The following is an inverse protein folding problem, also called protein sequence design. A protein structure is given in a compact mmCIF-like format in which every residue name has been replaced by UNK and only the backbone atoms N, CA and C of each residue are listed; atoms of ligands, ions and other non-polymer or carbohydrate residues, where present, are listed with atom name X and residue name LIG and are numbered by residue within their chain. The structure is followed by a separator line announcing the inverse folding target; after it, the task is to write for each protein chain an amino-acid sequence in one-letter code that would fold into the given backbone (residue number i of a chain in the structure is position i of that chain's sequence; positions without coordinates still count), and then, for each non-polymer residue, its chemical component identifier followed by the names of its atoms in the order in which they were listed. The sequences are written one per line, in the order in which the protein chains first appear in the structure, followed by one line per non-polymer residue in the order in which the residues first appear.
data_IF_249276254902
#
_entry.id   IF_249276254902
#
_cell.length_a   1.000
_cell.length_b   1.000
_cell.length_c   1.000
_cell.angle_alpha   90.00
_cell.angle_beta   90.00
_cell.angle_gamma   90.00
#
_symmetry.space_group_name_H-M   'P 1'
#
loop_
_entity.id
_entity.type
_entity.pdbx_description
1 polymer ?
#
# COMPACT_ATOMS: atom_id res chain seq x y z
N UNK A 1 19.20 -50.34 -16.93
CA UNK A 1 18.92 -49.98 -14.91
C UNK A 1 20.12 -48.08 -14.75
N UNK A 2 20.86 -48.26 -15.67
CA UNK A 2 21.57 -46.56 -15.93
C UNK A 2 20.36 -46.05 -16.98
N UNK A 3 19.73 -46.30 -17.84
CA UNK A 3 18.52 -44.97 -18.06
C UNK A 3 17.16 -44.83 -16.91
N UNK A 4 16.72 -45.47 -16.26
CA UNK A 4 15.79 -45.06 -15.36
C UNK A 4 16.56 -44.81 -14.09
N UNK A 5 17.90 -44.32 -13.84
CA UNK A 5 18.35 -43.60 -13.01
C UNK A 5 18.45 -42.18 -13.26
N UNK A 6 18.61 -42.44 -14.29
CA UNK A 6 18.65 -40.86 -15.50
C UNK A 6 17.73 -40.51 -15.33
N UNK A 7 16.49 -41.01 -15.57
CA UNK A 7 15.09 -40.31 -15.19
C UNK A 7 14.91 -40.11 -14.31
N UNK A 8 14.89 -40.53 -13.07
CA UNK A 8 14.94 -40.24 -11.08
C UNK A 8 15.19 -39.13 -11.18
N UNK A 9 17.16 -39.13 -11.56
CA UNK A 9 17.16 -37.34 -11.58
C UNK A 9 17.24 -36.48 -11.89
N UNK A 10 16.01 -36.51 -13.67
CA UNK A 10 15.73 -35.66 -14.00
C UNK A 10 14.49 -34.85 -13.72
N UNK A 11 13.46 -35.70 -12.98
CA UNK A 11 12.23 -35.87 -12.03
C UNK A 11 12.67 -34.88 -10.85
N UNK A 12 13.32 -34.85 -10.30
CA UNK A 12 14.43 -34.36 -8.98
C UNK A 12 14.28 -32.42 -8.92
N UNK A 13 14.57 -32.37 -10.43
CA UNK A 13 14.78 -30.60 -10.57
C UNK A 13 13.46 -29.77 -11.02
N UNK A 14 12.39 -30.45 -11.05
CA UNK A 14 11.63 -29.49 -11.08
C UNK A 14 10.49 -29.42 -9.87
N UNK A 15 10.92 -29.49 -8.73
CA UNK A 15 10.36 -28.76 -7.76
C UNK A 15 10.85 -27.29 -7.83
N UNK A 16 11.03 -26.30 -8.22
CA UNK A 16 10.55 -24.74 -7.86
C UNK A 16 9.38 -24.68 -7.70
N UNK A 17 9.39 -24.35 -6.73
CA UNK A 17 8.88 -24.09 -5.57
C UNK A 17 8.68 -22.69 -6.40
N UNK A 18 7.86 -21.83 -6.51
CA UNK A 18 7.45 -20.21 -6.52
C UNK A 18 8.12 -19.38 -5.46
N UNK A 19 8.53 -19.19 -5.30
CA UNK A 19 9.08 -18.40 -3.59
C UNK A 19 8.97 -17.17 -4.02
N UNK A 20 7.94 -16.83 -3.33
CA UNK A 20 7.68 -15.28 -3.34
C UNK A 20 8.44 -14.69 -2.92
N UNK A 21 9.11 -13.37 -3.29
CA UNK A 21 10.16 -12.51 -2.66
C UNK A 21 9.19 -10.98 -2.45
N UNK A 22 9.57 -11.30 -1.00
CA UNK A 22 8.73 -9.29 -0.86
C UNK A 22 9.79 -8.51 0.31
N UNK A 23 9.86 -7.47 -0.42
CA UNK A 23 10.46 -6.00 -0.44
C UNK A 23 9.79 -5.37 0.74
N UNK A 24 10.24 -5.00 1.62
CA UNK A 24 9.25 -3.90 2.36
C UNK A 24 10.23 -2.61 2.69
N UNK A 25 9.30 -1.62 2.23
CA UNK A 25 10.00 -0.53 2.03
C UNK A 25 9.17 0.38 3.02
N UNK A 26 9.71 1.26 4.01
CA UNK A 26 9.55 2.73 4.53
C UNK A 26 8.84 3.74 3.26
N UNK A 27 7.79 4.19 3.28
CA UNK A 27 7.12 5.35 2.61
C UNK A 27 7.17 6.30 3.85
N UNK A 28 7.86 7.79 3.52
CA UNK A 28 7.90 8.98 4.17
C UNK A 28 7.14 9.60 3.39
N UNK A 29 5.88 10.64 3.63
CA UNK A 29 5.21 11.25 2.82
C UNK A 29 4.87 13.22 3.50
N UNK A 30 5.50 13.96 3.16
CA UNK A 30 5.02 15.11 3.31
C UNK A 30 3.69 15.63 3.39
N UNK A 31 3.12 15.79 4.52
CA UNK A 31 1.07 15.97 4.06
C UNK A 31 0.64 17.61 3.98
N UNK A 32 1.67 18.34 3.75
CA UNK A 32 1.69 19.60 3.44
C UNK A 32 2.99 19.76 2.77
N UNK A 33 3.12 20.02 1.68
CA UNK A 33 4.23 21.04 0.94
C UNK A 33 5.04 22.15 1.00
N UNK A 34 3.96 22.85 1.59
CA UNK A 34 3.96 24.14 2.09
C UNK A 34 4.95 24.63 3.31
N UNK A 35 4.68 23.50 4.55
CA UNK A 35 4.82 23.56 5.77
C UNK A 35 5.60 22.57 6.22
N UNK A 36 6.39 22.63 7.58
CA UNK A 36 7.26 22.02 7.87
C UNK A 36 6.69 21.22 8.91
N UNK A 37 5.85 19.76 7.98
CA UNK A 37 5.46 19.09 9.32
C UNK A 37 6.03 17.50 9.62
N UNK A 38 5.74 16.93 10.03
CA UNK A 38 6.37 15.58 10.54
C UNK A 38 6.19 14.66 9.43
N UNK A 39 6.94 14.27 8.83
CA UNK A 39 6.83 12.80 7.73
C UNK A 39 5.51 11.46 8.24
N UNK A 40 4.60 11.77 7.46
CA UNK A 40 3.79 10.79 7.79
C UNK A 40 4.34 9.09 7.08
N UNK A 41 4.38 8.11 7.82
CA UNK A 41 5.60 7.24 7.96
C UNK A 41 4.35 5.83 7.85
N UNK A 42 4.81 4.98 6.81
CA UNK A 42 4.03 3.45 6.71
C UNK A 42 4.51 2.30 5.84
N UNK A 43 4.47 1.13 6.74
CA UNK A 43 5.31 0.50 5.84
C UNK A 43 4.50 -0.04 4.37
N UNK A 44 4.94 -0.62 3.39
CA UNK A 44 4.35 -0.75 1.79
C UNK A 44 5.54 -2.02 1.48
N UNK A 45 4.24 -2.70 0.96
CA UNK A 45 5.05 -4.13 0.22
C UNK A 45 4.97 -3.88 -1.00
N UNK A 46 6.11 -4.75 -1.76
CA UNK A 46 6.43 -5.06 -2.85
C UNK A 46 5.91 -6.71 -2.57
N UNK A 47 5.59 -7.24 -3.08
CA UNK A 47 5.45 -9.02 -3.58
C UNK A 47 5.73 -9.28 -4.94
N UNK A 48 7.03 -9.93 -4.86
CA UNK A 48 7.50 -10.77 -6.34
C UNK A 48 7.43 -11.61 -6.50
N UNK A 49 6.63 -11.75 -7.70
CA UNK A 49 5.98 -13.47 -8.06
C UNK A 49 6.94 -13.87 -9.64
N UNK A 50 6.33 -14.60 -10.03
CA UNK A 50 7.24 -15.26 -11.15
C UNK A 50 6.91 -14.59 -12.75
N UNK A 51 5.71 -13.98 -12.50
CA UNK A 51 5.22 -13.43 -14.06
C UNK A 51 4.82 -11.73 -13.47
N UNK A 52 4.85 -11.34 -12.48
CA UNK A 52 4.40 -10.04 -11.82
C UNK A 52 4.37 -9.95 -10.44
N UNK A 53 4.74 -8.15 -9.97
CA UNK A 53 4.70 -7.74 -8.11
C UNK A 53 3.35 -7.10 -8.40
N UNK A 54 3.33 -6.93 -6.94
CA UNK A 54 2.11 -6.04 -5.80
C UNK A 54 3.17 -5.43 -5.47
N UNK A 55 2.47 -4.55 -5.30
CA UNK A 55 2.58 -3.02 -4.71
C UNK A 55 1.35 -2.50 -3.93
N UNK A 56 1.39 -3.07 -2.62
CA UNK A 56 -0.13 -1.81 -1.03
C UNK A 56 0.80 -1.86 -0.06
N UNK A 57 0.33 -1.25 1.04
CA UNK A 57 -0.06 -0.98 2.67
C UNK A 57 0.08 -2.71 3.25
N UNK A 58 1.45 -2.98 4.11
CA UNK A 58 1.34 -3.52 4.95
C UNK A 58 -0.15 -3.89 5.97
N UNK A 59 -0.65 -2.54 6.25
CA UNK A 59 -1.90 -2.07 6.93
C UNK A 59 -3.58 -2.73 6.01
N UNK A 60 -3.26 -2.66 4.73
CA UNK A 60 -3.75 -2.94 3.95
C UNK A 60 -3.92 -4.80 3.60
N UNK A 61 -3.01 -4.78 3.77
CA UNK A 61 -2.98 -6.60 3.47
C UNK A 61 -3.04 -7.21 4.80
N UNK A 62 -3.11 -6.57 5.75
CA UNK A 62 -3.26 -7.71 7.20
C UNK A 62 -5.20 -7.29 7.28
N UNK A 63 -5.33 -5.94 7.24
CA UNK A 63 -6.91 -6.07 7.15
C UNK A 63 -7.74 -7.13 5.92
N UNK A 64 -7.23 -6.73 4.97
CA UNK A 64 -8.10 -7.68 3.94
C UNK A 64 -7.59 -9.36 4.36
N UNK A 65 -6.79 -9.47 4.68
CA UNK A 65 -6.18 -11.20 5.16
C UNK A 65 -7.37 -11.06 6.27
N UNK A 66 -7.52 -10.27 7.34
CA UNK A 66 -8.51 -10.70 8.55
C UNK A 66 -9.66 -10.65 8.30
N UNK A 67 -10.24 -9.35 6.92
CA UNK A 67 -11.54 -9.77 6.26
C UNK A 67 -12.13 -10.98 6.13
N UNK A 68 -11.07 -11.63 4.97
CA UNK A 68 -11.17 -13.28 4.05
C UNK A 68 -11.64 -13.58 5.21
N UNK A 69 -10.81 -14.18 6.23
CA UNK A 69 -10.58 -14.93 7.47
C UNK A 69 -11.96 -15.05 8.24
N UNK A 70 -12.20 -13.70 9.04
CA UNK A 70 -13.81 -13.52 9.54
C UNK A 70 -14.71 -13.39 9.20
N UNK A 71 -14.48 -12.56 7.71
CA UNK A 71 -15.91 -12.65 7.09
C UNK A 71 -17.62 -13.70 7.24
N UNK A 72 -16.97 -15.22 7.10
CA UNK A 72 -17.88 -15.72 7.42
C UNK A 72 -18.36 -16.04 8.84
N UNK A 73 -17.48 -15.67 9.84
CA UNK A 73 -17.97 -15.87 11.07
C UNK A 73 -18.87 -14.68 11.40
N UNK A 74 -18.36 -13.17 10.51
CA UNK A 74 -19.54 -12.00 11.06
C UNK A 74 -20.38 -11.62 9.95
N UNK A 75 -20.73 -13.26 9.60
CA UNK A 75 -22.30 -13.57 8.41
C UNK A 75 -22.90 -14.45 9.24
N UNK A 76 -22.43 -15.41 10.49
CA UNK A 76 -23.21 -16.16 10.99
C UNK A 76 -23.92 -15.40 12.27
N UNK A 77 -23.06 -14.44 12.83
CA UNK A 77 -23.93 -14.00 14.02
C UNK A 77 -25.05 -13.03 13.20
N UNK A 78 -26.66 -13.68 13.59
CA UNK A 78 -27.65 -12.60 13.82
C UNK A 78 -27.53 -11.77 14.96
N UNK A 79 -26.69 -10.62 14.82
CA UNK A 79 -26.42 -9.38 15.96
C UNK A 79 -27.34 -8.88 16.18
N UNK A 80 -28.43 -8.89 17.37
CA UNK A 80 -29.87 -8.57 17.82
C UNK A 80 -29.07 -7.55 18.77
N UNK A 81 -27.60 -7.58 19.20
CA UNK A 81 -26.76 -6.32 19.84
C UNK A 81 -26.15 -5.66 18.41
N UNK A 82 -26.06 -4.26 18.25
CA UNK A 82 -26.59 -3.55 17.20
C UNK A 82 -25.57 -2.46 17.68
N UNK A 83 -25.11 -2.29 19.49
CA UNK A 83 -24.45 -1.47 19.88
C UNK A 83 -23.02 -2.02 20.07
N UNK A 84 -21.98 -2.56 19.62
CA UNK A 84 -20.36 -3.21 19.83
C UNK A 84 -19.48 -3.01 18.86
N UNK A 85 -20.05 -1.83 17.73
CA UNK A 85 -18.85 -1.78 16.61
C UNK A 85 -17.36 -1.85 17.62
N UNK A 86 -16.57 -2.87 17.56
CA UNK A 86 -15.32 -3.28 18.27
C UNK A 86 -14.62 -2.41 17.33
N UNK A 87 -13.65 -1.91 17.69
CA UNK A 87 -12.62 -1.13 16.61
C UNK A 87 -11.44 -2.25 15.78
N UNK A 88 -11.57 -2.46 14.79
CA UNK A 88 -10.91 -3.43 14.06
C UNK A 88 -9.60 -3.32 14.50
N UNK A 89 -9.05 -4.53 14.65
CA UNK A 89 -7.16 -4.34 15.38
C UNK A 89 -6.48 -3.98 14.19
N UNK A 90 -6.59 -3.79 13.21
CA UNK A 90 -5.78 -3.06 12.05
C UNK A 90 -6.02 -1.68 11.86
N UNK A 91 -4.36 -0.86 12.29
CA UNK A 91 -3.83 0.70 12.00
C UNK A 91 -4.59 0.85 10.88
N UNK A 92 -5.08 1.86 10.44
CA UNK A 92 -5.35 3.03 9.49
C UNK A 92 -4.30 2.92 8.17
N UNK A 93 -4.59 3.16 7.09
CA UNK A 93 -3.43 3.14 6.02
C UNK A 93 -3.49 4.22 5.05
N UNK A 94 -2.93 5.17 4.61
CA UNK A 94 -3.21 6.02 3.78
C UNK A 94 -2.80 5.67 2.63
N UNK A 95 -2.33 4.13 2.21
CA UNK A 95 -2.51 3.77 0.52
C UNK A 95 -3.39 2.39 0.63
N UNK A 96 -4.30 2.85 0.78
CA UNK A 96 -5.32 1.79 0.47
C UNK A 96 -5.65 1.27 -1.24
N UNK A 97 -4.62 1.61 -1.83
CA UNK A 97 -4.76 0.97 -2.99
C UNK A 97 -4.01 -0.03 -3.14
N UNK A 98 -3.92 -1.22 -3.98
CA UNK A 98 -3.18 -2.16 -4.92
C UNK A 98 -2.61 -1.60 -6.72
N UNK A 99 -1.43 -2.07 -6.38
CA UNK A 99 -0.54 -1.75 -7.68
C UNK A 99 -0.12 -3.22 -7.94
N UNK A 100 -0.94 -3.82 -9.65
CA UNK A 100 -0.31 -5.07 -10.04
C UNK A 100 0.61 -4.39 -11.21
N UNK A 101 2.06 -5.27 -11.38
CA UNK A 101 3.06 -4.92 -12.33
C UNK A 101 2.97 -6.59 -13.31
N UNK A 102 2.03 -6.53 -14.48
CA UNK A 102 2.39 -7.76 -15.30
C UNK A 102 3.83 -7.44 -16.05
N UNK A 103 4.68 -8.24 -16.01
CA UNK A 103 6.21 -8.21 -16.99
C UNK A 103 6.08 -8.31 -18.10
N UNK A 104 5.15 -9.90 -18.76
CA UNK A 104 4.61 -9.96 -20.17
C UNK A 104 3.52 -10.50 -20.46
N UNK A 105 2.89 -9.73 -21.32
CA UNK A 105 3.24 -7.84 -21.91
C UNK A 105 3.23 -7.30 -20.74
N UNK A 106 4.01 -6.13 -20.09
CA UNK A 106 4.83 -4.88 -19.52
C UNK A 106 3.44 -3.94 -19.25
N UNK A 107 2.78 -4.36 -17.98
CA UNK A 107 1.22 -3.57 -17.89
C UNK A 107 1.49 -3.25 -16.36
N UNK A 108 0.79 -1.71 -15.68
CA UNK A 108 0.93 -1.42 -14.78
C UNK A 108 -0.62 -1.54 -14.02
N UNK A 109 -1.64 -1.58 -13.48
CA UNK A 109 -2.65 -1.36 -12.98
C UNK A 109 -2.63 -1.16 -11.45
N UNK A 110 -3.52 -0.26 -11.33
CA UNK A 110 -3.19 0.91 -10.26
C UNK A 110 -5.09 0.44 -9.92
N UNK A 111 -5.28 0.41 -8.98
CA UNK A 111 -6.62 -0.31 -7.86
C UNK A 111 -7.15 0.28 -6.71
N UNK A 112 -8.06 1.11 -6.65
CA UNK A 112 -8.64 1.29 -5.10
C UNK A 112 -10.05 1.75 -5.35
N UNK A 113 -10.64 1.48 -3.80
CA UNK A 113 -11.91 2.00 -3.90
C UNK A 113 -11.76 3.42 -3.78
N UNK A 114 -12.58 4.30 -4.93
CA UNK A 114 -13.46 5.29 -5.09
C UNK A 114 -14.86 5.23 -4.30
N UNK A 115 -14.79 5.65 -3.03
CA UNK A 115 -16.31 5.09 -2.07
C UNK A 115 -16.34 3.62 -2.07
N UNK A 116 -17.39 3.29 -2.07
CA UNK A 116 -18.19 1.95 -2.07
C UNK A 116 -17.44 1.43 -3.18
N UNK A 117 -17.26 2.10 -4.41
CA UNK A 117 -16.62 0.91 -5.57
C UNK A 117 -15.68 0.87 -5.50
N UNK A 118 -14.92 -0.31 -6.18
CA UNK A 118 -13.63 -1.19 -6.67
C UNK A 118 -13.78 -0.47 -8.46
N UNK A 119 -12.45 0.49 -8.30
CA UNK A 119 -12.21 1.01 -9.47
C UNK A 119 -10.74 0.97 -9.55
N UNK A 120 -10.34 0.85 -11.05
CA UNK A 120 -9.21 0.43 -11.53
C UNK A 120 -8.64 1.00 -12.77
N UNK A 121 -7.38 1.51 -13.21
CA UNK A 121 -7.42 1.82 -14.42
C UNK A 121 -5.68 1.23 -14.89
N UNK A 122 -5.24 1.20 -16.60
CA UNK A 122 -4.11 1.02 -16.48
C UNK A 122 -3.16 2.17 -16.51
N UNK A 123 -1.77 2.02 -16.32
CA UNK A 123 -1.13 3.00 -16.23
C UNK A 123 -0.47 3.34 -17.91
N UNK A 124 -0.77 4.65 -18.45
CA UNK A 124 -0.62 5.09 -19.86
C UNK A 124 0.89 5.67 -19.88
N UNK A 125 0.86 6.31 -18.88
CA UNK A 125 2.30 7.05 -18.68
C UNK A 125 3.74 6.27 -19.20
N UNK A 126 4.75 7.07 -19.75
CA UNK A 126 6.04 6.25 -19.90
C UNK A 126 6.79 6.10 -19.01
N UNK A 127 7.60 5.93 -18.26
CA UNK A 127 8.51 6.07 -17.28
C UNK A 127 9.87 5.92 -17.81
N UNK A 128 10.25 6.64 -18.29
CA UNK A 128 12.16 6.92 -18.78
C UNK A 128 13.00 7.69 -18.11
N UNK A 129 13.47 6.62 -17.40
CA UNK A 129 15.08 6.45 -16.56
C UNK A 129 16.09 6.92 -17.15
N UNK A 130 17.03 8.23 -17.26
CA UNK A 130 18.20 8.12 -17.10
C UNK A 130 18.70 7.80 -16.40
N UNK A 131 19.80 6.81 -16.62
CA UNK A 131 20.89 6.22 -15.93
C UNK A 131 21.91 7.80 -15.54
N UNK A 132 22.59 7.58 -14.65
CA UNK A 132 23.56 8.57 -14.25
C UNK A 132 24.89 7.58 -13.83
N UNK A 133 26.26 8.22 -13.73
CA UNK A 133 27.29 7.48 -13.10
C UNK A 133 27.93 7.66 -11.69
N UNK A 134 26.81 8.42 -10.71
CA UNK A 134 26.46 8.56 -9.53
C UNK A 134 26.29 7.21 -8.71
N UNK A 135 27.44 6.96 -8.01
CA UNK A 135 27.21 5.47 -7.16
C UNK A 135 27.18 6.12 -5.57
N UNK A 136 26.72 4.93 -4.92
CA UNK A 136 26.70 5.46 -3.24
C UNK A 136 26.17 3.85 -2.44
N UNK A 137 26.75 3.80 -1.17
CA UNK A 137 26.21 2.38 -0.88
C UNK A 137 25.31 2.64 0.16
N UNK A 138 23.85 2.23 -0.27
CA UNK A 138 22.66 2.22 0.37
C UNK A 138 22.09 0.71 1.04
N UNK A 139 21.81 1.14 2.54
CA UNK A 139 21.67 -0.46 3.10
C UNK A 139 22.44 -1.16 2.95
N UNK A 140 23.90 -1.47 2.72
CA UNK A 140 24.98 -2.38 2.40
C UNK A 140 24.99 -2.85 0.78
N UNK A 141 23.87 -2.12 0.26
CA UNK A 141 23.66 -2.59 -1.90
C UNK A 141 25.04 -1.32 -2.22
N UNK A 142 25.53 -2.12 -3.31
CA UNK A 142 25.97 -1.12 -4.17
C UNK A 142 24.92 -0.53 -5.44
N UNK A 143 24.18 1.25 -5.12
CA UNK A 143 23.50 1.70 -5.79
C UNK A 143 24.68 2.68 -6.83
N UNK A 144 23.28 2.62 -7.63
CA UNK A 144 23.63 3.26 -9.01
C UNK A 144 22.16 4.07 -9.18
N UNK A 145 22.35 5.69 -9.47
CA UNK A 145 21.26 6.38 -9.26
C UNK A 145 20.94 6.65 -10.68
N UNK A 146 19.46 6.83 -11.12
CA UNK A 146 18.77 7.08 -12.05
C UNK A 146 18.07 8.11 -11.76
N UNK A 147 17.01 9.12 -12.83
CA UNK A 147 16.12 10.20 -12.53
C UNK A 147 15.41 9.54 -13.72
N UNK A 148 13.89 10.35 -13.45
CA UNK A 148 12.74 9.89 -14.68
C UNK A 148 11.92 11.59 -14.23
N UNK A 149 11.39 11.79 -15.37
CA UNK A 149 10.33 12.63 -15.12
C UNK A 149 8.57 11.67 -14.80
N UNK A 150 8.17 11.97 -14.22
CA UNK A 150 6.87 10.77 -13.61
C UNK A 150 5.76 11.60 -12.82
N UNK A 151 4.46 11.37 -13.60
CA UNK A 151 3.43 11.69 -12.82
C UNK A 151 3.80 13.67 -12.42
N UNK A 152 4.21 14.37 -13.23
CA UNK A 152 4.76 15.76 -12.87
C UNK A 152 5.24 15.78 -11.58
N UNK A 153 6.56 14.85 -11.44
CA UNK A 153 7.56 15.10 -10.52
C UNK A 153 8.72 14.97 -11.00
N UNK A 154 9.62 15.17 -10.80
CA UNK A 154 10.64 15.08 -11.05
C UNK A 154 11.61 13.72 -10.19
N UNK A 155 11.99 13.07 -10.30
CA UNK A 155 12.43 11.67 -9.24
C UNK A 155 13.49 11.46 -9.11
N UNK A 156 14.55 10.60 -7.96
CA UNK A 156 15.59 10.68 -7.88
C UNK A 156 15.52 8.72 -7.36
N UNK A 157 15.76 7.97 -7.76
CA UNK A 157 15.94 6.76 -7.64
C UNK A 157 17.55 5.94 -7.39
N UNK A 158 18.01 5.41 -6.38
CA UNK A 158 19.04 4.50 -6.43
C UNK A 158 18.45 3.52 -6.42
N UNK A 159 19.16 2.14 -7.51
CA UNK A 159 19.01 1.18 -8.00
C UNK A 159 20.53 0.30 -7.64
N UNK A 160 20.09 -1.40 -6.92
CA UNK A 160 21.41 -2.04 -6.73
C UNK A 160 20.87 -3.00 -8.68
N UNK A 161 21.93 -3.81 -8.97
CA UNK A 161 21.91 -4.77 -10.06
C UNK A 161 22.32 -6.15 -9.10
N UNK A 162 22.31 -6.04 -7.49
CA UNK A 162 22.70 -7.06 -7.26
C UNK A 162 21.65 -7.78 -6.44
N UNK A 163 20.11 -7.12 -6.82
CA UNK A 163 18.88 -8.05 -6.91
C UNK A 163 18.80 -7.99 -8.37
N UNK A 164 18.59 -8.87 -8.89
CA UNK A 164 17.87 -8.51 -10.80
C UNK A 164 16.82 -8.66 -10.85
N UNK A 165 15.88 -7.94 -10.19
CA UNK A 165 14.32 -7.04 -10.12
C UNK A 165 14.16 -6.32 -10.45
N UNK A 166 13.92 -6.10 -12.22
CA UNK A 166 13.68 -4.92 -12.60
C UNK A 166 12.35 -4.34 -12.06
N UNK A 167 12.11 -3.84 -10.84
CA UNK A 167 10.69 -3.33 -9.85
C UNK A 167 11.25 -2.33 -9.11
N UNK A 168 10.32 -1.96 -7.96
CA UNK A 168 10.50 -1.02 -7.05
C UNK A 168 9.03 -0.73 -6.71
N UNK A 169 9.34 0.66 -5.63
CA UNK A 169 7.98 0.76 -4.56
C UNK A 169 6.86 1.08 -5.96
N UNK A 170 5.80 1.48 -5.39
CA UNK A 170 4.43 2.36 -6.19
C UNK A 170 4.46 1.87 -7.58
N UNK A 171 4.59 2.62 -8.80
CA UNK A 171 4.85 2.54 -9.89
C UNK A 171 6.20 2.11 -10.93
N UNK A 172 6.86 2.37 -9.77
CA UNK A 172 8.74 2.86 -10.61
C UNK A 172 9.12 0.97 -11.22
N UNK A 173 9.38 1.01 -12.16
CA UNK A 173 9.94 -0.45 -12.71
C UNK A 173 11.03 0.03 -13.65
N UNK A 174 11.29 -0.87 -14.55
CA UNK A 174 12.33 -0.61 -15.81
C UNK A 174 13.76 0.07 -15.89
N UNK A 175 14.20 -0.33 -14.15
CA UNK A 175 16.15 0.16 -14.12
C UNK A 175 16.76 -1.30 -14.32
N UNK A 176 17.67 -1.44 -14.25
CA UNK A 176 18.27 -2.82 -14.75
C UNK A 176 18.88 -3.30 -13.21
N UNK A 177 17.47 -3.26 -12.54
CA UNK A 177 17.87 -3.93 -11.06
C UNK A 177 16.79 -3.16 -9.97
N UNK A 178 17.02 -3.60 -8.40
CA UNK A 178 15.92 -3.38 -7.58
C UNK A 178 16.68 -1.96 -7.19
N UNK A 179 14.95 -1.43 -7.08
CA UNK A 179 14.90 0.25 -6.80
C UNK A 179 15.09 0.11 -5.34
N UNK A 180 16.26 0.47 -4.71
CA UNK A 180 16.46 0.73 -2.64
C UNK A 180 15.96 1.67 -2.73
N UNK A 181 16.12 2.82 -3.11
CA UNK A 181 15.43 4.22 -2.36
C UNK A 181 15.10 4.92 -4.04
N UNK A 182 14.19 5.29 -3.30
CA UNK A 182 12.95 6.61 -4.62
C UNK A 182 12.39 7.69 -3.84
N UNK A 183 12.79 8.63 -4.53
CA UNK A 183 12.49 10.58 -3.66
C UNK A 183 12.16 11.16 -4.54
N UNK A 184 11.26 12.11 -4.47
CA UNK A 184 10.98 13.06 -5.34
C UNK A 184 11.74 13.95 -5.17
N UNK A 185 12.24 15.18 -6.14
CA UNK A 185 13.25 15.50 -5.53
C UNK A 185 12.96 17.52 -5.01
N UNK A 186 11.84 17.35 -3.94
CA UNK A 186 11.70 17.58 -3.25
C UNK A 186 11.78 17.40 -1.42
N UNK A 187 11.36 16.15 -1.46
CA UNK A 187 11.77 15.21 -0.97
C UNK A 187 9.79 15.10 -0.10
N UNK A 188 9.15 15.10 -0.93
CA UNK A 188 8.01 15.33 -0.54
C UNK A 188 7.22 13.91 -0.36
N UNK A 189 8.22 12.74 -1.22
CA UNK A 189 7.92 11.30 -1.19
C UNK A 189 9.38 10.86 -1.11
N UNK A 190 9.57 9.56 -0.20
CA UNK A 190 10.28 8.81 0.46
C UNK A 190 9.88 7.87 -0.03
N UNK A 191 10.87 7.24 -0.33
CA UNK A 191 10.33 5.15 -0.54
C UNK A 191 12.33 4.50 -0.48
N UNK A 192 12.34 3.54 0.67
CA UNK A 192 13.13 3.07 1.12
C UNK A 192 13.49 1.94 1.55
N UNK A 193 13.67 1.05 1.24
CA UNK A 193 13.91 -0.37 1.32
C UNK A 193 14.13 -0.53 2.47
N UNK A 194 13.78 -1.95 3.73
CA UNK A 194 14.01 -1.74 5.16
C UNK A 194 14.58 -3.25 5.20
N UNK A 195 13.79 -4.33 4.59
CA UNK A 195 14.56 -5.51 4.28
C UNK A 195 13.59 -6.06 3.17
N UNK A 196 14.44 -7.57 2.95
CA UNK A 196 13.57 -8.72 2.04
C UNK A 196 13.16 -9.80 3.11
N UNK A 197 12.38 -9.88 2.88
CA UNK A 197 11.35 -11.41 3.27
C UNK A 197 11.49 -12.51 2.40
N UNK A 198 11.34 -14.30 2.50
CA UNK A 198 11.60 -14.91 1.46
C UNK A 198 10.12 -15.58 1.94
N UNK A 199 8.68 -15.60 1.24
CA UNK A 199 7.68 -16.33 1.56
C UNK A 199 7.68 -17.34 0.75
N UNK A 200 6.80 -18.38 1.07
CA UNK A 200 6.59 -19.99 1.46
C UNK A 200 5.17 -19.80 0.83
N UNK A 201 4.24 -18.89 1.49
CA UNK A 201 2.80 -19.04 1.40
C UNK A 201 2.20 -17.55 1.40
N UNK A 202 1.78 -16.77 0.82
CA UNK A 202 1.42 -15.26 0.60
C UNK A 202 -0.23 -15.35 0.71
N UNK A 203 -1.14 -14.68 0.95
CA UNK A 203 -2.39 -13.86 1.11
C UNK A 203 -2.26 -13.93 -0.62
N UNK A 204 -3.74 -14.69 -1.30
CA UNK A 204 -3.60 -13.91 -2.51
C UNK A 204 -3.60 -12.45 -2.94
N UNK A 205 -2.72 -11.72 -3.84
CA UNK A 205 -3.01 -10.44 -3.76
C UNK A 205 -3.88 -10.34 -5.63
N UNK A 206 -4.95 -9.54 -5.62
CA UNK A 206 -5.52 -9.91 -6.71
C UNK A 206 -6.69 -9.09 -6.93
N UNK A 207 -6.25 -8.40 -8.06
CA UNK A 207 -7.58 -7.21 -8.11
C UNK A 207 -8.62 -8.06 -8.46
N UNK A 208 -10.13 -7.54 -7.39
CA UNK A 208 -11.33 -7.93 -7.92
C UNK A 208 -11.73 -8.36 -9.10
N UNK A 209 -12.35 -9.44 -9.77
CA UNK A 209 -13.25 -9.64 -11.22
C UNK A 209 -14.09 -8.36 -11.21
N UNK A 210 -14.91 -7.93 -9.97
CA UNK A 210 -15.65 -6.92 -10.31
C UNK A 210 -15.57 -5.78 -10.04
N UNK A 211 -13.58 -5.39 -10.05
CA UNK A 211 -13.23 -3.91 -10.13
C UNK A 211 -13.66 -3.42 -11.77
N UNK A 212 -14.13 -2.53 -11.33
CA UNK A 212 -14.53 -1.61 -12.54
C UNK A 212 -13.46 -0.68 -13.40
N UNK A 213 -13.17 -1.32 -14.62
CA UNK A 213 -11.79 -0.53 -15.26
C UNK A 213 -12.38 0.74 -15.93
N UNK A 214 -11.56 1.70 -15.68
CA UNK A 214 -11.57 2.96 -15.89
C UNK A 214 -10.07 3.81 -16.69
N UNK A 215 -10.45 5.01 -17.88
CA UNK A 215 -9.14 5.35 -18.06
C UNK A 215 -9.01 6.08 -16.91
N UNK A 216 -7.53 6.37 -17.23
CA UNK A 216 -7.07 7.08 -15.91
C UNK A 216 -7.48 8.20 -15.56
N UNK A 217 -8.02 8.89 -16.27
CA UNK A 217 -8.06 10.86 -16.10
C UNK A 217 -10.05 10.48 -16.06
N UNK A 218 -10.73 9.27 -16.01
CA UNK A 218 -11.72 9.01 -15.61
C UNK A 218 -11.81 8.59 -14.10
N UNK A 219 -10.90 7.58 -13.87
CA UNK A 219 -10.18 7.45 -12.44
C UNK A 219 -10.43 8.65 -11.43
N UNK A 220 -9.16 9.44 -12.33
CA UNK A 220 -8.92 10.46 -11.09
C UNK A 220 -9.96 11.36 -11.18
N UNK A 221 -10.96 11.93 -12.55
CA UNK A 221 -12.41 12.70 -12.16
C UNK A 221 -13.14 11.87 -11.36
N UNK A 222 -13.72 10.85 -11.17
CA UNK A 222 -13.97 9.99 -10.23
C UNK A 222 -13.78 10.08 -8.71
N UNK A 223 -12.47 10.38 -8.34
CA UNK A 223 -11.87 10.47 -7.14
C UNK A 223 -11.93 12.17 -7.01
N UNK A 224 -12.10 13.09 -7.59
CA UNK A 224 -12.27 14.15 -7.21
C UNK A 224 -13.66 14.66 -7.30
N UNK A 225 -14.55 13.88 -7.64
CA UNK A 225 -15.61 14.20 -7.74
C UNK A 225 -16.33 13.77 -5.98
N UNK A 226 -15.76 12.81 -6.01
CA UNK A 226 -16.58 12.14 -4.73
C UNK A 226 -15.70 12.25 -3.11
N UNK A 227 -13.98 12.66 -3.75
CA UNK A 227 -13.54 13.86 -2.40
C UNK A 227 -14.39 14.90 -2.46
N UNK A 228 -14.52 15.49 -3.27
CA UNK A 228 -15.52 16.87 -3.10
C UNK A 228 -16.67 16.99 -1.94
N UNK A 229 -17.86 15.44 -2.07
CA UNK A 229 -18.70 14.87 -1.40
C UNK A 229 -18.71 15.35 0.15
N UNK A 230 -19.63 16.55 0.78
CA UNK A 230 -19.99 16.10 1.85
C UNK A 230 -19.80 14.77 2.83
N UNK A 231 -19.43 14.78 4.03
CA UNK A 231 -19.24 13.81 4.91
C UNK A 231 -20.29 12.61 4.88
N UNK A 232 -21.63 13.99 5.47
CA UNK A 232 -22.92 13.00 5.35
C UNK A 232 -23.17 12.57 3.93
N UNK A 233 -22.60 12.96 2.41
CA UNK A 233 -22.83 12.18 1.39
C UNK A 233 -22.32 10.94 1.43
N UNK A 234 -21.08 11.21 1.74
CA UNK A 234 -20.02 9.96 1.47
C UNK A 234 -20.30 8.64 2.62
N UNK A 235 -20.73 9.26 3.46
CA UNK A 235 -21.58 8.13 4.89
C UNK A 235 -22.46 7.63 4.19
N UNK A 236 -23.93 7.94 3.63
CA UNK A 236 -24.79 7.66 2.59
C UNK A 236 -24.48 6.25 1.68
N UNK A 237 -23.57 7.18 1.05
CA UNK A 237 -22.93 6.26 -0.27
C UNK A 237 -22.46 4.98 0.04
N UNK A 238 -21.61 4.57 1.25
CA UNK A 238 -21.64 3.49 1.69
C UNK A 238 -22.51 3.14 2.41
N UNK A 239 -23.54 3.75 3.20
CA UNK A 239 -24.61 2.63 3.59
C UNK A 239 -25.56 2.19 2.68
N UNK A 240 -25.45 2.72 1.23
CA UNK A 240 -26.55 2.00 0.51
C UNK A 240 -26.06 0.91 -0.02
N UNK A 241 -24.52 0.76 -0.18
CA UNK A 241 -24.14 -0.03 -1.31
C UNK A 241 -23.94 -1.38 -0.29
N UNK A 242 -24.77 -1.22 0.47
CA UNK A 242 -24.77 -2.98 1.32
C UNK A 242 -23.75 -3.18 2.37
N UNK A 243 -22.76 -2.22 2.84
CA UNK A 243 -21.58 -2.16 3.29
C UNK A 243 -22.25 -1.45 4.79
N UNK A 244 -22.93 -2.21 5.40
CA UNK A 244 -23.76 -1.80 6.20
C UNK A 244 -23.37 -2.05 7.39
N UNK A 245 -22.16 -2.80 7.82
CA UNK A 245 -21.32 -2.41 8.99
C UNK A 245 -21.30 -1.09 9.21
N UNK A 246 -21.94 -0.49 10.53
CA UNK A 246 -21.53 0.81 10.86
C UNK A 246 -19.91 0.92 11.09
N UNK A 247 -19.14 0.85 10.28
CA UNK A 247 -17.43 1.14 10.53
C UNK A 247 -17.44 2.46 11.31
N UNK A 248 -17.97 2.80 12.50
CA UNK A 248 -18.07 3.36 12.80
C UNK A 248 -16.35 3.93 14.11
N UNK A 249 -15.36 2.64 13.23
CA UNK A 249 -13.89 3.71 13.29
C UNK A 249 -13.60 5.05 12.89
N UNK A 250 -13.56 5.95 13.65
CA UNK A 250 -13.23 7.11 12.81
C UNK A 250 -12.97 7.53 11.00
N UNK A 251 -14.07 7.48 10.28
CA UNK A 251 -13.82 7.49 9.28
C UNK A 251 -13.43 9.30 9.04
N UNK A 252 -12.68 9.97 10.04
CA UNK A 252 -11.27 10.87 9.11
C UNK A 252 -11.30 10.12 7.92
N UNK A 253 -11.64 9.83 6.71
CA UNK A 253 -12.29 11.17 6.20
C UNK A 253 -10.96 11.97 6.12
N UNK A 254 -10.19 11.23 4.71
CA UNK A 254 -8.97 11.63 4.38
C UNK A 254 -9.23 13.66 4.32
N UNK A 255 -9.08 14.46 4.96
CA UNK A 255 -9.27 15.65 5.20
C UNK A 255 -7.51 15.98 5.75
N UNK A 256 -6.35 15.13 5.61
CA UNK A 256 -5.73 15.24 5.18
C UNK A 256 -5.49 15.46 3.71
N UNK A 257 -4.23 16.36 3.60
CA UNK A 257 -4.43 16.93 1.89
C UNK A 257 -2.95 16.31 1.49
N UNK A 258 -3.39 14.79 1.73
CA UNK A 258 -2.63 13.31 1.22
C UNK A 258 -3.59 12.91 0.37
N UNK A 259 -2.99 13.50 -1.29
CA UNK A 259 -4.17 13.13 -2.23
C UNK A 259 -4.01 11.70 -2.68
N UNK A 260 -4.84 10.97 -2.25
CA UNK A 260 -5.27 9.65 -3.15
C UNK A 260 -5.04 10.30 -4.71
N UNK A 261 -5.51 9.58 -5.41
CA UNK A 261 -5.84 9.50 -6.62
C UNK A 261 -4.53 10.30 -7.74
N UNK A 262 -3.33 9.52 -7.68
CA UNK A 262 -2.01 10.34 -8.30
C UNK A 262 -1.40 11.05 -7.70
N UNK A 263 -0.07 10.93 -7.63
CA UNK A 263 1.16 12.01 -6.90
C UNK A 263 0.77 13.24 -7.51
N UNK A 264 -0.24 14.39 -7.46
CA UNK A 264 -0.56 15.44 -8.66
C UNK A 264 0.70 16.22 -8.01
N UNK A 265 1.39 16.49 -9.40
CA UNK A 265 1.76 17.94 -9.67
C UNK A 265 1.36 18.53 -9.89
N UNK A 266 0.69 19.33 -9.30
CA UNK A 266 0.49 20.69 -10.27
C UNK A 266 1.94 21.91 -9.79
N UNK A 267 2.49 22.04 -10.41
CA UNK A 267 3.08 23.60 -10.68
C UNK A 267 2.53 24.59 -11.15
N UNK A 268 2.42 25.34 -10.84
CA UNK A 268 1.46 26.66 -10.95
C UNK A 268 1.52 27.89 -9.79
N UNK A 269 2.33 29.15 -10.08
CA UNK A 269 2.68 29.97 -8.80
C UNK A 269 1.61 30.65 -9.28
N UNK A 270 0.74 31.38 -8.55
CA UNK A 270 -0.01 32.43 -9.18
C UNK A 270 -0.87 33.12 -7.68
N UNK A 271 -0.84 33.78 -6.95
CA UNK A 271 -1.88 35.04 -6.36
C UNK A 271 -2.30 34.24 -5.23
N UNK A 272 -2.40 35.40 -4.55
CA UNK A 272 -2.53 34.61 -3.24
C UNK A 272 -4.54 35.51 -2.65
N UNK A 273 -4.77 35.23 -1.36
CA UNK A 273 -6.05 36.11 -0.99
C UNK A 273 -5.61 35.48 0.77
N UNK A 274 -5.37 36.48 1.23
CA UNK A 274 -5.32 36.65 2.88
C UNK A 274 -7.11 36.54 3.09
N UNK A 275 -7.28 35.55 3.79
CA UNK A 275 -8.73 36.27 4.76
C UNK A 275 -8.58 35.37 6.12
N UNK A 276 -8.93 36.57 7.67
CA UNK A 276 -9.65 36.10 8.28
C UNK A 276 -8.87 35.48 10.13
N UNK A 277 -7.92 36.56 10.14
CA UNK A 277 -8.09 35.89 11.75
C UNK A 277 -9.22 35.85 12.32
N UNK A 278 -9.71 35.07 13.45
CA UNK A 278 -10.35 34.80 14.34
C UNK A 278 -9.08 34.01 15.65
N UNK A 279 -9.18 34.87 16.75
CA UNK A 279 -8.40 34.49 18.16
C UNK A 279 -9.31 33.50 18.69
N UNK A 280 -8.11 32.13 19.16
CA UNK A 280 -8.30 32.25 20.89
C UNK A 280 -9.42 30.88 21.42
N UNK A 281 -8.72 29.65 22.01
CA UNK A 281 -9.06 29.28 22.90
C UNK A 281 -8.23 27.53 23.38
N UNK A 282 -8.18 27.48 24.85
CA UNK A 282 -6.33 27.11 24.93
C UNK A 282 -5.92 25.48 25.06
N UNK A 283 -5.22 25.19 25.10
CA UNK A 283 -4.42 23.84 25.46
C UNK A 283 -5.19 22.66 26.41
N UNK A 284 -5.28 21.57 25.48
CA UNK A 284 -5.05 20.07 25.88
C UNK A 284 -3.45 19.71 25.75
N UNK A 285 -2.80 19.56 27.21
CA UNK A 285 -2.06 18.84 27.28
C UNK A 285 -2.69 17.34 27.17
N UNK A 286 -1.65 16.39 26.24
CA UNK A 286 -1.73 14.79 25.70
C UNK A 286 -0.96 14.12 26.94
N UNK A 287 -1.84 13.36 27.27
CA UNK A 287 -1.11 12.11 28.45
C UNK A 287 -0.19 11.52 27.56
N UNK A 288 1.57 11.87 28.89
CA UNK A 288 2.28 10.77 28.18
C UNK A 288 1.93 9.51 28.91
N UNK A 289 2.08 8.42 28.09
CA UNK A 289 1.82 7.04 28.34
C UNK A 289 3.10 6.19 28.61
N UNK A 290 3.31 5.89 29.61
CA UNK A 290 4.65 5.44 30.23
C UNK A 290 4.13 3.84 30.25
N UNK A 291 4.87 2.43 29.03
CA UNK A 291 5.59 1.70 29.30
C UNK A 291 4.29 1.00 30.32
N UNK A 292 3.09 0.61 29.78
CA UNK A 292 2.28 -0.69 30.13
C UNK A 292 2.24 -1.89 28.42
N UNK A 293 2.40 -2.99 29.18
CA UNK A 293 2.11 -4.32 27.99
C UNK A 293 0.99 -3.36 26.94
N UNK A 294 0.79 -3.40 25.71
CA UNK A 294 -0.24 -2.63 25.29
C UNK A 294 -1.44 -3.54 24.87
N UNK A 295 -2.81 -3.07 25.24
CA UNK A 295 -3.94 -3.88 24.79
C UNK A 295 -4.15 -4.32 23.47
N UNK A 296 -2.85 -4.40 22.42
CA UNK A 296 -3.03 -4.88 20.86
C UNK A 296 -2.45 -6.21 21.59
N UNK A 297 -1.49 -6.41 22.24
CA UNK A 297 -0.99 -8.04 22.44
C UNK A 297 -1.93 -8.43 23.57
N UNK A 298 -2.79 -8.31 24.25
CA UNK A 298 -3.64 -8.54 25.10
C UNK A 298 -4.81 -9.67 24.01
N UNK A 299 -5.24 -8.60 23.24
CA UNK A 299 -6.26 -9.29 22.61
C UNK A 299 -5.55 -9.87 21.32
N UNK A 300 -4.62 -10.26 21.10
CA UNK A 300 -4.21 -10.79 20.11
C UNK A 300 -3.66 -12.25 20.57
N UNK A 301 -3.62 -12.43 21.83
CA UNK A 301 -3.32 -13.30 22.76
C UNK A 301 -4.73 -14.20 23.02
N UNK A 302 -5.32 -13.92 23.44
CA UNK A 302 -6.45 -14.27 24.01
C UNK A 302 -7.56 -15.20 22.67
N UNK A 303 -6.57 -14.62 21.13
CA UNK A 303 -8.05 -15.31 20.17
C UNK A 303 -7.21 -16.52 19.28
N UNK A 304 -5.26 -16.43 20.00
CA UNK A 304 -4.89 -17.86 19.88
C UNK A 304 -5.36 -18.90 20.16
N UNK A 305 -5.89 -18.96 21.62
CA UNK A 305 -6.62 -20.05 22.60
C UNK A 305 -7.85 -20.56 22.34
N UNK A 306 -8.58 -20.10 21.25
CA UNK A 306 -9.68 -20.47 21.01
C UNK A 306 -10.35 -21.39 20.00
N UNK A 307 -9.56 -21.47 18.91
CA UNK A 307 -9.54 -22.36 17.53
C UNK A 307 -8.17 -23.07 17.36
N UNK A 308 -8.52 -24.47 17.24
CA UNK A 308 -7.16 -24.72 16.96
C UNK A 308 -7.06 -25.68 15.31
N UNK A 309 -8.24 -25.24 14.70
CA UNK A 309 -8.49 -25.91 13.38
C UNK A 309 -8.78 -24.88 12.19
N UNK A 310 -8.49 -24.07 12.21
CA UNK A 310 -8.61 -22.93 11.15
C UNK A 310 -7.33 -22.42 10.73
N UNK A 311 -7.00 -22.93 9.27
CA UNK A 311 -5.41 -22.21 8.75
C UNK A 311 -5.29 -20.80 9.45
N UNK A 312 -3.93 -21.06 9.96
CA UNK A 312 -3.82 -20.00 10.95
C UNK A 312 -3.77 -18.65 9.92
N UNK A 313 -4.08 -17.56 10.75
CA UNK A 313 -3.62 -16.26 10.21
C UNK A 313 -1.76 -16.06 9.92
N UNK A 314 -1.60 -15.43 8.73
CA UNK A 314 0.12 -15.38 8.06
C UNK A 314 0.63 -14.76 9.56
N UNK A 315 1.66 -15.84 10.25
CA UNK A 315 2.48 -15.20 11.29
C UNK A 315 3.42 -14.28 10.44
N UNK A 316 3.18 -12.83 10.41
CA UNK A 316 3.44 -11.82 9.83
C UNK A 316 4.63 -11.81 10.99
N UNK A 317 5.85 -11.99 11.02
CA UNK A 317 6.96 -11.67 12.06
C UNK A 317 6.84 -10.73 12.99
N UNK A 318 6.62 -10.55 14.45
CA UNK A 318 6.61 -9.58 15.36
C UNK A 318 8.07 -9.26 15.74
#
# INVERSE_FOLDING_TARGET
MKKIFLLCLALITVSLSAQSRRFVYEVAMNPDSTQLVPMIKERTLLQVEKDKSYFLSENKLRRDSLLSTLAPELKSENRKDKNKAQPWPVAHTNYNYIIEKDYNPEKIVFAENIGPQASAYTEDRPMRWTLTEDTDNIAGYKVFKATCNFGGRKWIAWYTKDIQISDGPYKFKGLPGLIIKVQDDKGDYIYTLLTEEKINNSFPLNIKEDTKMLSRLDFERQQIIFESKPQDEKQKLFADSGFSGKRSGNFRGNGGRGGGGGMKGFGGGGQGRMRGMQEGSPNREMPQDSGTMSSYEKNFNAFKHKNSTAQNPIEIGL
#
